data_IF_601464196281
#
_entry.id   IF_601464196281
#
_cell.length_a   1.000
_cell.length_b   1.000
_cell.length_c   1.000
_cell.angle_alpha   90.00
_cell.angle_beta   90.00
_cell.angle_gamma   90.00
#
_symmetry.space_group_name_H-M   'P 1'
#
loop_
_entity.id
_entity.type
_entity.pdbx_description
1 polymer ?
#
# COMPACT_ATOMS: atom_id res chain seq x y z
N UNK A 1 -23.28 26.03 -17.41
CA UNK A 1 -22.06 25.80 -16.81
C UNK A 1 -22.90 24.44 -16.40
N UNK A 2 -22.48 23.49 -17.00
CA UNK A 2 -23.01 22.16 -16.85
C UNK A 2 -21.77 21.16 -15.95
N UNK A 3 -22.62 20.43 -14.87
CA UNK A 3 -21.53 19.99 -14.24
C UNK A 3 -20.47 19.05 -14.86
N UNK A 4 -19.42 19.39 -14.60
CA UNK A 4 -18.44 18.36 -15.12
C UNK A 4 -18.49 17.11 -14.12
N UNK A 5 -18.72 16.21 -14.79
CA UNK A 5 -19.15 15.18 -14.61
C UNK A 5 -17.33 14.30 -14.01
N UNK A 6 -16.94 15.06 -13.27
CA UNK A 6 -15.33 14.71 -12.77
C UNK A 6 -15.58 13.36 -12.38
N UNK A 7 -14.76 12.72 -12.23
CA UNK A 7 -14.80 11.50 -11.62
C UNK A 7 -14.35 11.60 -9.74
N UNK A 8 -15.15 10.90 -9.12
CA UNK A 8 -15.03 11.37 -7.39
C UNK A 8 -14.84 9.74 -7.10
N UNK A 9 -13.24 10.49 -6.39
CA UNK A 9 -12.51 9.03 -6.20
C UNK A 9 -13.19 8.41 -4.99
N UNK A 10 -13.33 7.20 -4.70
CA UNK A 10 -13.73 7.01 -3.16
C UNK A 10 -12.10 6.00 -2.77
N UNK A 11 -12.39 5.56 -1.31
CA UNK A 11 -11.63 4.67 -0.88
C UNK A 11 -12.11 3.65 -0.70
N UNK A 12 -11.51 2.22 -0.87
CA UNK A 12 -11.71 1.21 -0.77
C UNK A 12 -12.20 0.88 1.23
N UNK A 13 -13.62 0.84 0.97
CA UNK A 13 -14.84 1.03 2.25
C UNK A 13 -13.98 -0.07 3.44
N UNK A 14 -13.47 -1.23 3.06
CA UNK A 14 -13.00 -2.12 4.12
C UNK A 14 -11.88 -2.56 3.80
N UNK A 15 -11.06 -3.19 4.83
CA UNK A 15 -10.22 -4.06 4.82
C UNK A 15 -8.87 -3.31 4.46
N UNK A 16 -8.79 -2.45 5.08
CA UNK A 16 -7.44 -0.98 4.71
C UNK A 16 -6.96 -0.74 6.53
N UNK A 17 -5.95 -0.98 6.74
CA UNK A 17 -5.28 -0.93 7.70
C UNK A 17 -4.61 0.67 7.42
N UNK A 18 -4.64 1.96 7.93
CA UNK A 18 -4.16 2.75 7.72
C UNK A 18 -3.03 3.06 9.18
N UNK A 19 -1.55 3.70 9.08
CA UNK A 19 -0.46 3.78 10.11
C UNK A 19 -0.01 5.63 9.19
N UNK A 20 0.08 6.11 10.20
CA UNK A 20 0.15 7.57 9.42
C UNK A 20 2.09 7.88 10.28
N UNK A 21 3.03 7.69 9.50
CA UNK A 21 4.33 7.91 9.99
C UNK A 21 4.69 9.14 9.32
N UNK A 22 5.34 9.87 10.33
CA UNK A 22 5.73 11.27 9.99
C UNK A 22 5.68 12.25 8.52
N UNK A 23 4.45 12.08 8.09
CA UNK A 23 4.20 12.49 6.69
C UNK A 23 3.94 11.45 5.63
N UNK A 24 4.24 10.50 5.86
CA UNK A 24 4.41 9.34 4.96
C UNK A 24 3.04 8.54 5.40
N UNK A 25 2.23 7.63 4.78
CA UNK A 25 1.42 6.60 4.88
C UNK A 25 1.32 5.13 4.57
N UNK A 26 1.16 4.44 5.77
CA UNK A 26 1.80 3.34 5.51
C UNK A 26 -0.04 2.75 5.63
N UNK A 27 -0.35 1.86 4.27
CA UNK A 27 -1.89 1.54 4.00
C UNK A 27 -1.35 -0.41 3.83
N UNK A 28 -2.15 -1.01 4.66
CA UNK A 28 -1.93 -2.49 4.92
C UNK A 28 -3.41 -3.01 4.06
N UNK A 29 -3.59 -3.73 2.89
CA UNK A 29 -4.63 -4.42 2.22
C UNK A 29 -4.89 -5.98 2.90
N UNK A 30 -5.65 -6.48 3.73
CA UNK A 30 -5.67 -7.73 4.23
C UNK A 30 -6.42 -8.56 3.59
N UNK A 31 -7.22 -8.03 2.54
CA UNK A 31 -7.58 -8.99 1.24
C UNK A 31 -6.46 -9.67 0.38
N UNK A 32 -5.29 -9.12 0.10
CA UNK A 32 -4.34 -9.43 -0.42
C UNK A 32 -2.99 -9.64 0.68
N UNK A 33 -2.73 -9.12 1.68
CA UNK A 33 -1.59 -9.03 2.22
C UNK A 33 -0.43 -8.42 1.77
N UNK A 34 -0.93 -7.63 1.22
CA UNK A 34 -0.10 -6.09 0.58
C UNK A 34 0.15 -5.32 1.36
N UNK A 35 1.46 -4.33 1.76
CA UNK A 35 1.34 -3.28 2.19
C UNK A 35 1.94 -2.25 1.31
N UNK A 36 1.84 -1.15 1.56
CA UNK A 36 1.45 0.09 0.51
C UNK A 36 2.20 1.19 1.44
N UNK A 37 3.11 1.62 0.94
CA UNK A 37 4.10 2.99 1.72
C UNK A 37 4.09 4.01 0.33
N UNK A 38 3.08 5.48 0.96
CA UNK A 38 2.94 6.44 0.53
C UNK A 38 3.87 7.54 0.87
N UNK A 39 4.46 7.91 -0.14
CA UNK A 39 5.62 9.26 0.37
C UNK A 39 3.97 10.62 0.54
N UNK A 40 5.12 11.43 1.47
CA UNK A 40 4.42 12.72 1.83
C UNK A 40 3.44 13.34 0.69
N UNK A 41 3.76 13.18 -0.54
CA UNK A 41 3.05 13.93 -1.71
C UNK A 41 1.30 13.20 -1.97
N UNK A 42 1.87 11.97 -2.11
CA UNK A 42 0.68 10.80 -2.14
C UNK A 42 -0.12 10.22 -0.45
N UNK A 43 0.64 10.76 -0.09
CA UNK A 43 -0.14 10.83 1.86
C UNK A 43 -1.70 11.89 1.35
N UNK A 44 -1.06 13.14 1.13
CA UNK A 44 -1.69 13.95 0.80
C UNK A 44 -3.12 14.05 -0.23
N UNK A 45 -3.00 13.13 -1.17
CA UNK A 45 -3.73 13.02 -2.01
C UNK A 45 -4.52 11.98 -1.83
N UNK A 46 -4.21 11.07 -0.74
CA UNK A 46 -4.88 9.89 0.23
C UNK A 46 -5.26 10.69 0.91
N UNK A 47 -5.17 11.56 1.96
CA UNK A 47 -5.82 11.92 2.97
C UNK A 47 -6.70 13.30 2.53
N UNK A 48 -6.61 13.72 1.20
CA UNK A 48 -7.84 14.21 0.35
C UNK A 48 -9.16 13.83 -0.11
N UNK A 49 -9.13 12.58 0.13
CA UNK A 49 -10.03 11.65 -0.62
C UNK A 49 -11.16 11.74 0.21
N UNK A 50 -12.43 11.97 0.24
CA UNK A 50 -13.23 12.41 0.66
C UNK A 50 -14.60 11.45 -0.09
N UNK A 51 -14.36 10.82 -0.78
CA UNK A 51 -15.58 10.01 -1.76
C UNK A 51 -16.75 11.30 -2.30
N UNK A 52 -16.19 12.32 -2.35
CA UNK A 52 -17.42 13.30 -2.75
C UNK A 52 -16.59 14.48 -3.70
N UNK A 53 -15.71 14.67 -3.41
CA UNK A 53 -14.61 15.76 -4.00
C UNK A 53 -14.17 15.07 -5.44
N UNK A 54 -13.95 15.75 -6.35
CA UNK A 54 -13.43 15.70 -8.09
C UNK A 54 -11.56 15.53 -7.78
N UNK A 55 -11.15 15.35 -8.88
CA UNK A 55 -9.64 15.29 -8.77
C UNK A 55 -9.37 16.83 -8.54
N UNK A 56 -9.86 17.43 -9.49
CA UNK A 56 -9.56 19.45 -9.38
C UNK A 56 -9.36 19.80 -7.53
N UNK A 57 -10.62 19.36 -6.80
CA UNK A 57 -10.56 19.76 -5.84
C UNK A 57 -9.60 19.04 -4.47
N UNK A 58 -9.21 17.55 -4.98
CA UNK A 58 -7.93 17.12 -4.14
C UNK A 58 -6.95 17.40 -4.49
N UNK A 59 -6.85 18.22 -5.58
CA UNK A 59 -5.01 18.75 -6.48
C UNK A 59 -5.42 20.03 -5.28
N UNK A 60 -6.32 21.32 -5.14
CA UNK A 60 -6.30 21.76 -4.49
C UNK A 60 -6.00 21.86 -2.77
N UNK A 61 -6.66 20.57 -2.16
CA UNK A 61 -6.47 20.40 -0.64
C UNK A 61 -4.88 20.05 -0.70
N UNK A 62 -4.82 18.67 -1.76
CA UNK A 62 -3.41 18.82 -1.73
C UNK A 62 -2.21 19.14 -1.85
N UNK A 63 -2.47 20.51 -2.24
CA UNK A 63 -1.19 21.61 -2.46
C UNK A 63 -0.64 20.59 -4.34
N UNK A 64 -1.33 20.06 -4.73
CA UNK A 64 -0.82 19.43 -5.95
C UNK A 64 -1.24 19.84 -7.43
N UNK A 65 -0.25 19.59 -8.34
CA UNK A 65 -1.09 19.60 -10.01
C UNK A 65 -1.71 18.94 -10.11
N UNK A 66 -3.00 19.22 -10.72
CA UNK A 66 -4.43 18.06 -11.14
C UNK A 66 -3.81 16.95 -12.06
N UNK A 67 -2.77 17.41 -12.64
CA UNK A 67 -2.07 15.98 -13.42
C UNK A 67 -1.38 15.23 -12.42
N UNK A 68 -0.77 15.45 -11.92
CA UNK A 68 -0.24 14.50 -11.26
C UNK A 68 -0.73 13.97 -9.56
N UNK A 69 -1.87 14.66 -9.23
CA UNK A 69 -3.38 13.57 -8.30
C UNK A 69 -3.56 13.11 -9.21
N UNK A 70 -4.35 13.32 -10.72
CA UNK A 70 -4.73 12.13 -11.58
C UNK A 70 -3.63 10.71 -11.92
N UNK A 71 -2.37 11.15 -12.08
CA UNK A 71 -1.31 10.05 -12.13
C UNK A 71 -1.48 9.13 -10.57
N UNK A 72 -1.45 9.87 -9.48
CA UNK A 72 -1.48 9.15 -8.29
C UNK A 72 -2.49 8.29 -7.79
N UNK A 73 -3.70 9.05 -8.23
CA UNK A 73 -4.79 8.36 -7.96
C UNK A 73 -5.53 7.15 -9.18
N UNK A 74 -4.87 7.18 -10.38
CA UNK A 74 -4.53 6.12 -11.41
C UNK A 74 -3.79 5.00 -10.56
N UNK A 75 -2.71 5.22 -9.92
CA UNK A 75 -1.39 4.18 -9.55
C UNK A 75 -2.13 3.38 -8.29
N UNK A 76 -3.10 4.37 -7.43
CA UNK A 76 -4.08 3.66 -6.19
C UNK A 76 -5.00 2.99 -6.80
N UNK A 77 -5.65 2.97 -8.02
CA UNK A 77 -6.92 2.25 -8.33
C UNK A 77 -6.07 1.47 -8.87
N UNK A 78 -4.46 1.04 -9.82
CA UNK A 78 -4.02 -0.14 -9.92
C UNK A 78 -3.77 -1.18 -9.14
N UNK A 79 -3.36 -0.73 -7.59
CA UNK A 79 -2.83 -1.38 -6.56
C UNK A 79 -4.16 -1.78 -5.72
N UNK A 80 -5.59 -1.65 -6.49
CA UNK A 80 -6.70 -1.69 -5.33
C UNK A 80 -7.00 -1.23 -3.97
N UNK A 81 -6.33 0.23 -3.89
CA UNK A 81 -6.78 1.49 -2.58
C UNK A 81 -7.84 1.84 -3.48
N UNK A 82 -8.44 2.01 -4.25
CA UNK A 82 -9.77 2.97 -4.96
C UNK A 82 -10.96 1.91 -4.74
N UNK A 83 -11.96 2.43 -4.55
CA UNK A 83 -13.59 1.50 -4.70
C UNK A 83 -13.29 1.17 -6.52
N UNK A 84 -13.36 2.27 -7.16
CA UNK A 84 -13.41 2.21 -8.83
C UNK A 84 -12.27 2.46 -9.15
N UNK A 85 -11.68 1.93 -10.35
CA UNK A 85 -10.25 2.16 -11.20
C UNK A 85 -11.11 3.41 -12.07
N UNK A 86 -9.94 4.99 -11.57
CA UNK A 86 -10.59 6.01 -12.43
C UNK A 86 -10.51 6.34 -14.13
N UNK A 87 -11.63 5.73 -14.96
CA UNK A 87 -11.10 6.65 -16.10
C UNK A 87 -11.02 7.97 -16.24
N UNK A 88 -9.80 8.12 -15.85
CA UNK A 88 -8.93 9.52 -16.16
C UNK A 88 -8.11 9.38 -17.43
N UNK A 89 -8.27 10.67 -18.22
CA UNK A 89 -7.05 10.60 -19.48
C UNK A 89 -6.00 10.14 -18.88
N UNK A 90 -4.99 9.52 -20.24
CA UNK A 90 -3.51 9.24 -19.88
C UNK A 90 -2.90 10.76 -20.17
N UNK A 91 -1.94 11.48 -18.77
CA UNK A 91 -1.48 12.80 -19.17
C UNK A 91 -0.45 12.35 -19.19
N UNK A 92 0.43 12.41 -20.55
CA UNK A 92 1.86 12.39 -20.83
C UNK A 92 2.23 13.13 -20.34
N UNK A 93 2.80 12.72 -18.80
CA UNK A 93 3.62 13.87 -17.95
C UNK A 93 5.23 13.55 -18.39
N UNK A 94 5.35 14.42 -19.36
CA UNK A 94 6.82 14.86 -20.23
C UNK A 94 7.62 15.45 -19.68
N UNK A 95 8.85 15.07 -19.24
CA UNK A 95 9.25 15.12 -18.18
C UNK A 95 9.86 16.59 -18.19
N UNK A 96 9.90 17.49 -19.29
CA UNK A 96 9.81 18.75 -19.59
C UNK A 96 8.68 19.61 -18.74
N UNK A 97 7.81 19.13 -18.60
CA UNK A 97 6.94 19.71 -17.39
C UNK A 97 7.08 19.84 -15.77
N UNK A 98 7.48 18.72 -15.79
CA UNK A 98 7.81 18.17 -14.16
C UNK A 98 8.95 19.21 -13.88
N UNK A 99 10.20 19.42 -14.90
CA UNK A 99 11.33 19.99 -14.51
C UNK A 99 10.61 21.75 -14.36
N UNK A 100 9.77 21.84 -15.21
CA UNK A 100 9.44 23.09 -15.12
C UNK A 100 8.63 23.63 -13.64
N UNK A 101 7.61 22.77 -13.55
CA UNK A 101 7.13 22.89 -11.85
C UNK A 101 7.79 22.34 -10.48
N UNK A 102 9.37 22.99 -10.96
CA UNK A 102 10.08 22.79 -9.77
C UNK A 102 10.45 21.55 -9.07
N UNK A 103 11.26 21.46 -8.38
CA UNK A 103 11.54 20.25 -7.23
C UNK A 103 10.70 19.68 -6.53
N UNK A 104 9.23 19.36 -7.22
CA UNK A 104 8.08 19.11 -5.89
C UNK A 104 8.20 17.61 -6.21
N UNK A 105 8.50 17.43 -4.50
CA UNK A 105 8.58 15.79 -4.73
C UNK A 105 7.32 14.92 -5.30
N UNK A 106 7.80 14.08 -6.50
CA UNK A 106 6.67 12.86 -7.13
C UNK A 106 6.04 12.31 -5.90
N UNK A 107 4.73 12.14 -6.15
CA UNK A 107 3.91 11.40 -5.57
C UNK A 107 4.15 9.91 -6.19
N UNK A 108 5.03 8.93 -5.09
CA UNK A 108 4.72 7.19 -5.43
C UNK A 108 4.17 6.74 -4.36
N UNK A 109 3.75 5.37 -4.61
CA UNK A 109 3.49 4.34 -3.74
C UNK A 109 4.29 3.06 -4.12
N UNK A 110 5.37 2.81 -2.68
CA UNK A 110 5.60 1.73 -2.46
C UNK A 110 4.96 0.07 -2.38
N UNK A 111 5.04 -0.60 -3.09
CA UNK A 111 4.20 -1.92 -2.56
C UNK A 111 5.58 -3.06 -1.75
N UNK A 112 5.17 -2.97 -0.51
CA UNK A 112 5.70 -4.26 0.10
C UNK A 112 4.92 -5.54 0.50
N UNK A 113 5.65 -6.90 -0.19
CA UNK A 113 5.06 -8.23 0.17
C UNK A 113 5.26 -8.16 1.30
N UNK A 114 4.43 -8.14 2.37
CA UNK A 114 4.44 -8.82 3.93
C UNK A 114 4.31 -10.61 3.70
N UNK A 115 4.88 -11.14 4.21
CA UNK A 115 5.24 -12.35 4.05
C UNK A 115 4.17 -12.78 5.12
N UNK A 116 3.50 -14.01 4.33
CA UNK A 116 2.34 -14.71 5.50
C UNK A 116 3.55 -15.61 6.55
N UNK A 117 2.88 -15.35 7.95
CA UNK A 117 3.70 -16.39 9.04
C UNK A 117 3.92 -17.41 8.52
N UNK A 118 2.93 -18.03 7.85
CA UNK A 118 3.42 -19.66 7.75
C UNK A 118 4.57 -19.58 6.15
N UNK A 119 4.66 -18.52 5.39
CA UNK A 119 5.95 -18.93 4.90
C UNK A 119 7.01 -18.32 5.88
N UNK A 120 7.01 -17.41 6.70
CA UNK A 120 8.26 -17.00 7.33
C UNK A 120 8.55 -17.87 8.38
N UNK A 121 7.20 -18.95 8.49
CA UNK A 121 7.64 -20.25 9.13
C UNK A 121 8.47 -21.07 7.96
N UNK A 122 8.52 -21.15 6.81
CA UNK A 122 9.09 -21.90 5.75
C UNK A 122 10.86 -21.43 5.82
N UNK A 123 10.96 -20.34 6.26
CA UNK A 123 12.53 -19.76 5.95
C UNK A 123 13.68 -20.20 7.00
N UNK A 124 12.72 -21.40 7.63
CA UNK A 124 13.83 -21.79 8.77
C UNK A 124 14.87 -22.72 7.78
N UNK A 125 16.36 -22.45 6.93
CA UNK A 125 17.03 -23.70 7.10
C UNK A 125 17.47 -24.17 7.38
N UNK A 126 17.31 -24.67 8.93
CA UNK A 126 17.84 -25.31 9.87
C UNK A 126 16.89 -25.81 10.92
N UNK A 127 16.29 -26.75 10.77
CA UNK A 127 15.44 -27.36 11.99
C UNK A 127 14.02 -27.49 11.45
N UNK A 128 13.31 -28.45 12.07
CA UNK A 128 11.53 -28.86 11.81
C UNK A 128 10.63 -27.62 12.42
N UNK A 129 9.81 -27.68 11.32
CA UNK A 129 8.26 -27.10 11.47
C UNK A 129 7.66 -27.37 12.82
N UNK A 130 6.90 -26.55 13.15
CA UNK A 130 6.37 -26.77 14.32
C UNK A 130 5.10 -28.63 14.20
N UNK A 131 4.68 -28.80 15.09
CA UNK A 131 4.16 -29.92 15.55
C UNK A 131 4.76 -31.16 14.96
N UNK A 132 6.27 -31.21 14.10
CA UNK A 132 7.50 -32.08 13.97
C UNK A 132 8.16 -32.76 14.51
N UNK A 133 8.07 -34.15 14.70
CA UNK A 133 8.98 -34.86 15.93
C UNK A 133 10.12 -34.32 16.13
N UNK A 134 10.55 -34.08 17.27
CA UNK A 134 11.47 -33.48 17.45
C UNK A 134 12.36 -34.52 18.32
N UNK A 135 13.96 -34.15 18.43
CA UNK A 135 14.84 -34.22 19.27
C UNK A 135 15.84 -34.14 19.83
N UNK A 136 16.92 -34.23 20.57
CA UNK A 136 18.04 -33.23 21.44
C UNK A 136 18.76 -32.95 20.19
N UNK A 137 18.62 -33.93 19.55
CA UNK A 137 19.73 -33.82 18.31
C UNK A 137 19.24 -33.44 16.77
N UNK A 138 17.47 -32.66 16.74
CA UNK A 138 16.79 -32.31 15.60
C UNK A 138 16.62 -31.17 16.13
N UNK A 139 16.85 -29.75 16.47
CA UNK A 139 16.52 -28.64 16.30
C UNK A 139 15.35 -28.25 15.43
N UNK A 140 14.16 -27.92 16.45
CA UNK A 140 12.95 -27.11 16.33
C UNK A 140 13.66 -25.69 15.31
N UNK A 141 12.74 -25.21 14.40
CA UNK A 141 12.62 -24.10 13.76
C UNK A 141 12.11 -22.91 15.08
N UNK A 142 11.67 -23.15 16.45
CA UNK A 142 11.32 -22.52 16.84
C UNK A 142 12.14 -22.34 18.42
N UNK A 143 13.22 -23.11 18.20
CA UNK A 143 14.42 -23.20 18.81
C UNK A 143 13.95 -23.92 20.44
N UNK A 144 12.69 -24.82 20.44
CA UNK A 144 11.48 -25.36 21.20
C UNK A 144 11.13 -26.97 21.07
N UNK A 145 11.74 -27.83 21.75
CA UNK A 145 11.32 -28.81 21.53
C UNK A 145 10.49 -29.16 22.72
N UNK A 146 9.27 -29.80 22.54
CA UNK A 146 8.51 -29.96 23.90
C UNK A 146 8.75 -31.42 23.84
N UNK A 147 9.90 -32.08 25.28
CA UNK A 147 10.44 -33.25 25.86
C UNK A 147 8.57 -34.28 25.46
N UNK A 148 7.82 -33.33 26.63
CA UNK A 148 6.56 -34.14 26.99
C UNK A 148 5.29 -34.65 25.46
N UNK A 149 5.95 -34.37 24.80
CA UNK A 149 4.93 -34.67 23.55
C UNK A 149 6.10 -34.75 22.30
N UNK A 150 7.44 -34.88 22.49
CA UNK A 150 8.24 -34.91 21.15
C UNK A 150 7.93 -34.41 19.72
N UNK A 151 7.40 -33.38 20.34
CA UNK A 151 6.92 -32.12 19.02
C UNK A 151 7.74 -30.84 19.10
N UNK A 152 7.85 -30.14 17.55
CA UNK A 152 8.17 -28.96 17.85
C UNK A 152 7.23 -27.83 18.38
N UNK A 153 7.41 -27.17 19.44
CA UNK A 153 5.91 -25.76 19.79
C UNK A 153 6.35 -24.54 18.87
#
# INVERSE_FOLDING_TARGET
MGPSSGFVPRRRPSGVVTENLDGEVLLYVEATHKAFCLNSPAARVWEAIDGSSDVAEIARRASLHVDLVGGTLREMGDVGLLEELPTLPSVDLSRRRLVRAGLVALPFIVAITVPRAAEAASACTVGLPGGAACSPTTPCCSGLCNENLGTCG
#
